data_IF_773815447273
#
_entry.id   IF_773815447273
#
_cell.length_a   1.000
_cell.length_b   1.000
_cell.length_c   1.000
_cell.angle_alpha   90.00
_cell.angle_beta   90.00
_cell.angle_gamma   90.00
#
_symmetry.space_group_name_H-M   'P 1'
#
loop_
_entity.id
_entity.type
_entity.pdbx_description
1 polymer ?
#
# COMPACT_ATOMS: atom_id res chain seq x y z
N UNK A 1 -1.36 -5.89 7.98
CA UNK A 1 -0.65 -5.61 9.64
C UNK A 1 0.31 -6.36 9.65
N UNK A 2 0.61 -6.60 11.12
CA UNK A 2 1.61 -7.34 11.14
C UNK A 2 1.24 -8.51 11.71
N UNK A 3 2.34 -10.01 11.62
CA UNK A 3 2.09 -11.05 11.09
C UNK A 3 3.51 -11.91 11.81
N UNK A 4 3.00 -12.32 13.37
CA UNK A 4 4.66 -12.36 13.82
C UNK A 4 5.43 -11.22 13.84
N UNK A 5 5.05 -10.14 14.07
CA UNK A 5 5.51 -8.22 13.54
C UNK A 5 6.35 -8.31 12.61
N UNK A 6 5.77 -9.14 11.32
CA UNK A 6 6.57 -8.62 10.04
C UNK A 6 4.96 -8.15 9.16
N UNK A 7 5.44 -7.23 8.65
CA UNK A 7 4.35 -6.07 7.80
C UNK A 7 3.84 -8.05 6.47
N UNK A 8 2.76 -8.03 6.50
CA UNK A 8 1.92 -9.16 5.96
C UNK A 8 0.79 -8.76 4.93
N UNK A 9 0.32 -9.37 3.93
CA UNK A 9 -1.13 -9.51 3.50
C UNK A 9 -1.40 -10.51 3.67
N UNK A 10 -3.04 -10.42 4.68
CA UNK A 10 -3.37 -11.46 5.03
C UNK A 10 -3.98 -12.46 4.53
N UNK A 11 -4.36 -11.93 3.39
CA UNK A 11 -5.44 -12.59 2.30
C UNK A 11 -4.29 -13.65 0.82
N UNK A 12 -3.32 -13.25 1.12
CA UNK A 12 -2.01 -14.07 0.24
C UNK A 12 -1.41 -14.78 1.23
N UNK A 13 -1.39 -15.10 2.23
CA UNK A 13 -0.33 -15.85 3.25
C UNK A 13 -0.92 -17.17 3.80
N UNK A 14 -0.53 -17.86 3.16
CA UNK A 14 -1.26 -19.28 3.46
C UNK A 14 -0.80 -19.71 4.79
N UNK A 15 -1.76 -20.49 5.41
CA UNK A 15 -1.72 -20.51 6.93
C UNK A 15 -0.94 -21.96 7.22
N UNK A 16 -0.27 -22.78 6.55
CA UNK A 16 0.18 -24.11 6.28
C UNK A 16 1.56 -23.67 6.54
N UNK A 17 2.15 -22.43 6.16
CA UNK A 17 3.46 -22.12 5.72
C UNK A 17 3.54 -21.24 7.00
N UNK A 18 2.74 -21.07 7.57
CA UNK A 18 2.89 -19.94 8.77
C UNK A 18 2.93 -20.74 10.07
N UNK A 19 2.68 -22.23 10.10
CA UNK A 19 2.56 -23.33 11.09
C UNK A 19 3.58 -24.41 10.95
N UNK A 20 4.23 -24.45 9.83
CA UNK A 20 5.64 -24.85 9.28
C UNK A 20 6.65 -24.57 10.42
N UNK A 21 6.53 -23.39 10.92
CA UNK A 21 7.31 -22.61 12.03
C UNK A 21 7.30 -23.46 13.63
N UNK A 22 6.73 -24.44 13.71
CA UNK A 22 6.36 -24.87 15.38
C UNK A 22 5.26 -24.18 16.36
N UNK A 23 4.73 -22.91 15.66
CA UNK A 23 4.04 -21.55 16.55
C UNK A 23 2.59 -22.34 16.75
N UNK A 24 2.13 -22.47 17.90
CA UNK A 24 0.59 -23.17 17.92
C UNK A 24 -0.33 -22.17 18.23
N UNK A 25 0.10 -20.40 17.61
CA UNK A 25 -0.99 -19.89 17.54
C UNK A 25 0.01 -18.24 16.35
N UNK A 26 -1.25 -17.72 15.86
CA UNK A 26 -1.04 -16.78 14.82
C UNK A 26 -1.25 -15.64 15.53
N UNK A 27 -0.36 -14.48 15.62
CA UNK A 27 -0.52 -13.45 16.68
C UNK A 27 -0.56 -12.81 15.47
N UNK A 28 -1.57 -11.76 15.38
CA UNK A 28 -1.94 -10.97 14.59
C UNK A 28 -1.78 -8.98 15.29
N UNK A 29 -1.43 -8.40 14.76
CA UNK A 29 -1.00 -7.01 15.27
C UNK A 29 -1.39 -5.69 14.27
N UNK A 30 -2.41 -4.76 14.70
CA UNK A 30 -2.50 -3.56 13.59
C UNK A 30 -1.18 -3.38 12.94
N UNK A 31 -1.29 -2.35 12.07
CA UNK A 31 -0.17 -1.76 11.52
C UNK A 31 0.44 -0.72 12.71
N UNK A 32 1.99 -0.60 12.74
CA UNK A 32 2.77 0.30 13.68
C UNK A 32 2.48 1.82 13.49
N UNK A 33 2.93 2.21 11.83
CA UNK A 33 2.98 3.06 11.99
C UNK A 33 1.82 3.84 11.42
N UNK A 34 0.22 3.12 11.42
CA UNK A 34 -0.72 4.19 11.33
C UNK A 34 -1.54 4.54 12.39
N UNK A 35 -2.43 5.37 12.72
CA UNK A 35 -3.27 5.46 14.00
C UNK A 35 -3.99 4.62 14.10
N UNK A 36 -4.20 3.90 14.90
CA UNK A 36 -5.55 2.62 14.89
C UNK A 36 -6.69 3.33 15.13
N UNK A 37 -7.70 2.61 14.41
CA UNK A 37 -9.20 3.12 14.39
C UNK A 37 -10.07 2.24 15.28
N UNK A 38 -9.52 1.12 14.80
CA UNK A 38 -10.16 0.03 15.82
C UNK A 38 -9.81 -1.49 15.39
N UNK A 39 -9.12 -2.39 16.54
CA UNK A 39 -8.38 -3.59 16.38
C UNK A 39 -7.43 -3.89 15.11
N UNK A 40 -7.71 -3.81 14.16
CA UNK A 40 -6.93 -4.16 12.95
C UNK A 40 -6.52 -3.07 12.01
N UNK A 41 -7.42 -2.51 12.18
CA UNK A 41 -8.57 -1.67 11.55
C UNK A 41 -7.43 -0.12 11.31
N UNK A 42 -6.45 0.20 10.65
CA UNK A 42 -5.53 1.44 10.62
C UNK A 42 -6.59 2.34 9.87
N UNK A 43 -6.19 3.80 9.88
CA UNK A 43 -6.26 4.83 9.18
C UNK A 43 -5.25 4.92 8.31
N UNK A 44 -5.35 5.31 7.23
CA UNK A 44 -4.31 5.35 5.98
C UNK A 44 -4.47 6.77 5.16
N UNK A 45 -5.02 7.77 5.57
CA UNK A 45 -5.14 8.41 4.91
C UNK A 45 -4.13 9.39 4.75
N UNK A 46 -3.20 9.24 5.40
CA UNK A 46 -1.45 10.16 5.35
C UNK A 46 -0.90 9.61 4.25
N UNK A 47 -1.34 7.97 3.66
CA UNK A 47 -0.99 7.68 2.27
C UNK A 47 -1.74 8.38 1.00
N UNK A 48 -2.93 8.50 1.57
CA UNK A 48 -3.30 9.28 0.06
C UNK A 48 -3.30 9.94 0.16
N UNK A 49 -3.39 11.28 1.25
CA UNK A 49 -2.88 12.69 1.46
C UNK A 49 -1.13 12.99 0.13
N UNK A 50 -0.64 12.27 0.56
CA UNK A 50 0.76 12.07 -0.57
C UNK A 50 0.91 11.93 -1.44
N UNK A 51 -0.33 10.70 -1.64
CA UNK A 51 -0.14 10.84 -3.37
C UNK A 51 -0.90 12.08 -3.89
N UNK A 52 -2.15 12.95 -3.10
CA UNK A 52 -2.61 13.79 -3.71
C UNK A 52 -1.15 15.37 -3.54
N UNK A 53 -0.44 15.30 -2.64
CA UNK A 53 0.49 16.14 -2.48
C UNK A 53 1.81 15.95 -3.91
N UNK A 54 1.21 14.72 -4.47
CA UNK A 54 2.50 14.26 -4.93
C UNK A 54 1.66 14.07 -6.80
N UNK A 55 0.73 14.60 -6.71
CA UNK A 55 -0.21 14.65 -8.13
C UNK A 55 0.01 13.23 -8.73
N UNK A 56 -0.44 12.35 -8.23
CA UNK A 56 0.06 11.10 -8.63
C UNK A 56 -1.69 10.50 -9.48
N UNK A 57 -1.97 11.99 -10.78
CA UNK A 57 -2.77 11.44 -11.25
C UNK A 57 -2.46 11.52 -12.32
N UNK A 58 -2.66 11.40 -13.71
CA UNK A 58 -3.05 12.15 -15.30
C UNK A 58 -3.49 13.42 -15.52
N UNK A 59 -2.81 14.38 -16.09
CA UNK A 59 -3.61 15.93 -15.55
C UNK A 59 -4.55 15.94 -16.86
N UNK A 60 -5.33 16.34 -17.07
CA UNK A 60 -6.54 16.07 -18.49
C UNK A 60 -6.66 17.82 -18.66
N UNK A 61 -6.51 18.15 -19.51
CA UNK A 61 -7.20 19.40 -19.84
C UNK A 61 -8.64 19.71 -20.13
N UNK A 62 -9.30 18.92 -19.65
CA UNK A 62 -11.05 19.16 -19.84
C UNK A 62 -11.44 17.80 -19.77
N UNK A 63 -12.73 17.78 -19.47
CA UNK A 63 -14.19 16.61 -19.45
C UNK A 63 -14.19 16.19 -21.07
N UNK A 64 -13.97 17.32 -22.14
CA UNK A 64 -14.62 16.79 -23.77
C UNK A 64 -13.79 15.70 -24.00
N UNK A 65 -14.66 14.97 -25.05
CA UNK A 65 -13.83 13.69 -25.78
C UNK A 65 -13.01 14.43 -26.69
N UNK A 66 -11.44 14.23 -26.37
CA UNK A 66 -9.89 14.68 -27.22
C UNK A 66 -9.71 13.62 -28.11
N UNK A 67 -10.35 12.72 -28.43
CA UNK A 67 -9.66 11.42 -29.02
C UNK A 67 -9.19 10.55 -28.46
N UNK A 68 -8.13 9.92 -29.34
CA UNK A 68 -7.74 9.03 -28.59
C UNK A 68 -6.25 9.29 -27.86
N UNK A 69 -6.21 8.87 -26.56
CA UNK A 69 -4.54 9.03 -25.52
C UNK A 69 -3.65 8.71 -26.53
N UNK A 70 -2.13 9.71 -26.21
CA UNK A 70 -1.01 9.60 -26.60
C UNK A 70 -0.53 8.08 -26.51
N UNK A 71 0.04 8.14 -27.69
CA UNK A 71 0.84 6.73 -27.24
C UNK A 71 1.90 6.36 -27.26
N UNK A 72 2.27 5.09 -26.39
CA UNK A 72 3.13 4.94 -25.65
C UNK A 72 4.24 3.49 -26.41
N UNK A 73 5.39 3.54 -26.21
CA UNK A 73 6.54 2.89 -26.53
C UNK A 73 6.41 1.39 -25.85
N UNK A 74 6.64 0.60 -26.24
CA UNK A 74 7.04 -0.95 -25.13
C UNK A 74 7.52 -0.83 -24.71
N UNK A 75 8.70 -0.29 -24.69
CA UNK A 75 9.99 -0.01 -23.36
C UNK A 75 9.32 0.76 -22.62
N UNK A 76 8.76 2.03 -22.88
CA UNK A 76 7.89 2.66 -22.19
C UNK A 76 6.92 2.27 -20.90
N UNK A 77 5.89 1.55 -21.66
CA UNK A 77 5.24 0.51 -20.88
C UNK A 77 5.85 -0.73 -20.02
N UNK A 78 7.02 -1.29 -20.43
CA UNK A 78 7.49 -2.47 -19.75
C UNK A 78 8.12 -1.50 -18.39
N UNK A 79 8.95 -0.28 -18.60
CA UNK A 79 9.11 0.75 -17.33
C UNK A 79 8.18 0.95 -16.15
N UNK A 80 6.44 1.29 -16.80
CA UNK A 80 5.86 1.87 -15.91
C UNK A 80 4.89 0.84 -15.06
N UNK A 81 4.91 -0.31 -15.86
CA UNK A 81 3.91 -1.83 -15.51
C UNK A 81 4.18 -1.97 -13.96
N UNK A 82 5.27 -1.86 -13.97
CA UNK A 82 5.65 -2.24 -12.36
C UNK A 82 5.18 -1.35 -11.45
N UNK A 83 5.24 0.06 -11.67
CA UNK A 83 4.66 1.23 -10.61
C UNK A 83 3.27 1.01 -10.47
N UNK A 84 2.70 0.50 -11.51
CA UNK A 84 1.03 0.60 -11.62
C UNK A 84 0.46 -0.59 -10.78
N UNK A 85 1.53 -1.59 -10.89
CA UNK A 85 0.77 -2.45 -9.44
C UNK A 85 0.79 -2.48 -8.13
N UNK A 86 1.12 -0.99 -7.57
CA UNK A 86 0.93 -1.09 -6.52
C UNK A 86 -0.27 -0.83 -6.48
N UNK A 87 -0.85 -1.30 -5.43
CA UNK A 87 -2.34 -1.94 -4.79
C UNK A 87 -2.45 -0.91 -3.21
N UNK A 88 -1.67 0.48 -2.91
CA UNK A 88 -1.61 1.35 -2.33
C UNK A 88 -2.15 0.78 -0.46
N UNK A 89 -1.52 -0.44 -0.22
CA UNK A 89 -1.82 -1.17 1.04
C UNK A 89 -1.17 -0.61 2.22
N UNK A 90 0.09 0.07 1.55
CA UNK A 90 0.40 0.93 3.01
C UNK A 90 2.01 -0.34 3.49
N UNK A 91 2.41 -1.43 2.92
CA UNK A 91 3.18 -2.72 3.75
C UNK A 91 4.82 -1.80 3.29
N UNK A 92 4.82 -1.21 2.28
CA UNK A 92 6.43 -0.66 2.36
C UNK A 92 6.36 0.33 2.78
N UNK A 93 5.87 1.21 3.79
CA UNK A 93 5.76 2.37 4.85
C UNK A 93 5.84 1.77 5.88
N UNK A 94 4.58 0.64 6.09
CA UNK A 94 4.97 -0.16 7.36
C UNK A 94 6.86 -0.70 7.42
N UNK A 95 7.27 -1.26 6.31
CA UNK A 95 8.73 -1.91 6.47
C UNK A 95 9.82 -0.16 7.21
N UNK A 96 9.30 0.76 6.43
CA UNK A 96 10.00 1.59 6.24
C UNK A 96 11.08 2.15 7.35
N UNK A 97 11.72 2.13 7.55
CA UNK A 97 12.27 2.72 9.11
C UNK A 97 12.25 4.31 9.19
N UNK A 98 12.06 5.34 8.06
CA UNK A 98 11.72 6.66 8.35
C UNK A 98 10.35 6.80 8.54
N UNK A 99 9.18 6.23 7.84
CA UNK A 99 8.00 6.66 7.98
C UNK A 99 7.75 5.95 9.43
N UNK A 100 7.33 7.18 10.01
CA UNK A 100 7.09 7.19 11.52
C UNK A 100 5.63 7.57 11.78
N UNK A 101 5.05 6.95 12.92
CA UNK A 101 3.33 7.12 13.45
C UNK A 101 3.67 8.93 13.31
N UNK A 102 2.23 9.75 13.20
CA UNK A 102 2.08 11.08 13.63
C UNK A 102 0.52 10.91 13.78
N UNK A 103 0.51 11.39 14.93
CA UNK A 103 -0.85 11.46 15.13
C UNK A 103 -1.13 13.42 15.22
N UNK A 104 -2.37 13.83 14.79
CA UNK A 104 -2.84 15.18 14.66
C UNK A 104 -3.55 15.10 15.62
N UNK A 105 -3.14 15.99 17.25
CA UNK A 105 -3.86 16.30 18.39
C UNK A 105 -5.12 17.48 17.49
#
# INVERSE_FOLDING_TARGET
MLIYGCVRQACSLLVDRLLDEERSAIELRPMSKFPVIRHLFVDRHRLLRALEKRECWIPVDGYADMGPGPRQSAAQQEKNYPLSQCMSRGCCLEACAQYQLVTVT
#
